data_IF_923048058793
#
_entry.id   IF_923048058793
#
_cell.length_a   1.000
_cell.length_b   1.000
_cell.length_c   1.000
_cell.angle_alpha   90.00
_cell.angle_beta   90.00
_cell.angle_gamma   90.00
#
_symmetry.space_group_name_H-M   'P 1'
#
loop_
_entity.id
_entity.type
_entity.pdbx_description
1 polymer ?
#
# COMPACT_ATOMS: atom_id res chain seq x y z
N UNK A 1 -93.81 -19.92 -2.53
CA UNK A 1 -93.02 -18.85 -3.15
C UNK A 1 -91.67 -19.29 -1.99
N UNK A 2 -90.67 -19.59 -2.76
CA UNK A 2 -88.98 -19.28 -2.67
C UNK A 2 -88.50 -18.54 -1.80
N UNK A 3 -87.31 -18.87 -1.23
CA UNK A 3 -87.01 -18.30 -0.09
C UNK A 3 -85.36 -19.00 -0.24
N UNK A 4 -84.54 -18.64 -0.97
CA UNK A 4 -83.17 -18.81 -1.80
C UNK A 4 -81.97 -19.06 -0.55
N UNK A 5 -81.10 -20.18 -0.57
CA UNK A 5 -79.80 -20.33 0.37
C UNK A 5 -78.97 -19.75 0.08
N UNK A 6 -78.52 -18.78 0.90
CA UNK A 6 -77.44 -18.22 0.69
C UNK A 6 -76.17 -18.70 1.56
N UNK A 7 -75.31 -19.15 0.90
CA UNK A 7 -73.45 -19.48 1.02
C UNK A 7 -72.72 -18.53 1.47
N UNK A 8 -72.84 -18.44 2.73
CA UNK A 8 -71.61 -17.27 3.26
C UNK A 8 -70.10 -17.70 2.32
N UNK A 9 -69.33 -17.61 1.53
CA UNK A 9 -68.23 -17.82 1.03
C UNK A 9 -67.07 -16.60 2.00
N UNK A 10 -66.57 -17.12 3.20
CA UNK A 10 -65.74 -16.59 3.94
C UNK A 10 -63.89 -16.36 3.39
N UNK A 11 -63.77 -15.62 2.66
CA UNK A 11 -62.33 -14.44 2.02
C UNK A 11 -61.33 -15.17 2.90
N UNK A 12 -60.51 -15.94 3.04
CA UNK A 12 -59.46 -15.83 4.06
C UNK A 12 -58.59 -14.78 3.41
N UNK A 13 -57.95 -13.99 3.77
CA UNK A 13 -57.14 -13.03 3.93
C UNK A 13 -55.74 -13.47 3.72
N UNK A 14 -55.12 -13.92 2.83
CA UNK A 14 -53.39 -14.54 3.03
C UNK A 14 -52.79 -13.43 3.25
N UNK A 15 -51.78 -12.87 4.63
CA UNK A 15 -51.15 -12.04 5.03
C UNK A 15 -49.99 -12.40 4.24
N UNK A 16 -48.93 -12.38 3.12
CA UNK A 16 -48.24 -12.91 2.76
C UNK A 16 -47.19 -11.75 3.56
N UNK A 17 -46.64 -11.74 4.55
CA UNK A 17 -45.10 -11.04 5.15
C UNK A 17 -43.84 -11.13 4.27
N UNK A 18 -43.84 -10.25 3.52
CA UNK A 18 -42.71 -10.47 2.78
C UNK A 18 -41.59 -9.86 3.56
N UNK A 19 -40.60 -10.80 4.34
CA UNK A 19 -39.33 -10.76 4.73
C UNK A 19 -38.62 -9.88 4.02
N UNK A 20 -38.13 -8.48 4.17
CA UNK A 20 -36.88 -8.30 3.51
C UNK A 20 -35.57 -8.53 3.74
N UNK A 21 -35.01 -9.15 3.32
CA UNK A 21 -33.59 -9.43 3.74
C UNK A 21 -32.57 -8.28 3.91
N UNK A 22 -32.35 -7.65 4.66
CA UNK A 22 -31.73 -6.44 4.87
C UNK A 22 -30.01 -7.36 4.59
N UNK A 23 -29.46 -6.81 3.29
CA UNK A 23 -28.23 -7.24 2.86
C UNK A 23 -26.94 -6.98 3.91
N UNK A 24 -26.35 -7.48 4.73
CA UNK A 24 -25.46 -6.80 5.62
C UNK A 24 -24.69 -5.80 4.81
N UNK A 25 -25.08 -4.46 4.46
CA UNK A 25 -24.02 -3.76 4.66
C UNK A 25 -22.55 -4.11 4.36
N UNK A 26 -21.66 -4.17 3.58
CA UNK A 26 -20.37 -4.36 4.01
C UNK A 26 -19.69 -3.16 4.34
N UNK A 27 -19.64 -3.07 5.58
CA UNK A 27 -18.79 -1.54 6.53
C UNK A 27 -17.68 -1.42 5.32
N UNK A 28 -17.84 0.00 4.56
CA UNK A 28 -16.34 0.25 4.21
C UNK A 28 -15.36 0.78 5.09
N UNK A 29 -14.27 0.44 4.69
CA UNK A 29 -13.33 0.72 5.29
C UNK A 29 -13.17 2.49 5.64
N UNK A 30 -13.03 2.67 6.83
CA UNK A 30 -12.74 3.75 7.79
C UNK A 30 -12.02 4.59 7.58
N UNK A 31 -11.56 6.62 7.40
CA UNK A 31 -10.74 7.04 7.61
C UNK A 31 -10.21 7.03 9.14
N UNK A 32 -8.96 6.64 9.70
CA UNK A 32 -8.57 7.16 11.05
C UNK A 32 -8.59 5.22 11.57
N UNK A 33 -9.34 4.25 11.07
CA UNK A 33 -9.13 2.39 11.81
C UNK A 33 -8.32 1.87 10.71
N UNK A 34 -7.41 1.57 11.19
CA UNK A 34 -6.40 0.96 10.35
C UNK A 34 -5.64 0.52 12.44
N UNK A 35 -4.49 -0.52 12.16
CA UNK A 35 -3.56 -1.22 12.73
C UNK A 35 -2.26 -0.66 13.33
N UNK A 36 -1.41 -0.66 11.73
CA UNK A 36 -0.05 0.13 11.68
C UNK A 36 -0.02 0.42 10.12
N UNK A 37 1.27 1.27 10.17
CA UNK A 37 1.54 1.56 8.67
C UNK A 37 2.91 0.90 8.52
N UNK A 38 3.16 0.46 6.83
CA UNK A 38 4.08 -0.09 5.86
C UNK A 38 4.14 1.44 5.59
N UNK A 39 5.72 1.76 5.39
CA UNK A 39 6.33 2.21 4.52
C UNK A 39 6.77 1.72 3.08
N UNK A 40 6.64 1.74 1.99
CA UNK A 40 6.83 0.72 1.19
C UNK A 40 7.90 1.66 0.39
N UNK A 41 8.98 1.28 -0.10
CA UNK A 41 10.50 2.08 -0.63
C UNK A 41 10.89 0.95 -1.80
N UNK A 42 10.33 1.43 -2.81
CA UNK A 42 10.36 0.68 -4.59
C UNK A 42 11.88 1.00 -4.80
N UNK A 43 12.20 -0.35 -5.16
CA UNK A 43 13.50 0.04 -6.32
C UNK A 43 13.69 -0.04 -8.02
N UNK A 44 13.61 1.81 -7.77
CA UNK A 44 13.17 2.41 -9.05
C UNK A 44 13.82 1.48 -10.43
N UNK A 45 15.16 1.01 -10.57
CA UNK A 45 16.19 0.19 -11.37
C UNK A 45 15.14 -1.65 -11.78
N UNK A 46 14.72 -2.05 -11.04
CA UNK A 46 13.75 -2.91 -11.47
C UNK A 46 12.34 -2.51 -11.69
N UNK A 47 11.44 -1.27 -11.47
CA UNK A 47 10.55 -0.83 -11.40
C UNK A 47 10.60 -0.45 -13.37
N UNK A 48 11.66 0.20 -13.57
CA UNK A 48 11.97 1.07 -15.05
C UNK A 48 12.21 -0.46 -16.28
N UNK A 49 12.72 -1.79 -15.59
CA UNK A 49 13.10 -2.46 -16.58
C UNK A 49 11.74 -3.75 -16.66
N UNK A 50 10.83 -3.64 -15.88
CA UNK A 50 9.88 -4.37 -15.56
C UNK A 50 8.80 -4.01 -16.41
N UNK A 51 8.43 -2.64 -16.23
CA UNK A 51 7.13 -1.51 -16.68
C UNK A 51 7.48 -0.06 -16.78
N UNK A 52 7.92 0.90 -16.04
CA UNK A 52 8.70 1.90 -16.22
C UNK A 52 9.02 2.46 -17.99
N UNK A 53 9.73 1.60 -18.33
CA UNK A 53 10.28 1.79 -19.39
C UNK A 53 8.97 2.07 -20.07
N UNK A 54 8.35 0.39 -20.71
CA UNK A 54 7.01 0.18 -21.39
C UNK A 54 5.93 1.37 -21.52
N UNK A 55 5.80 2.23 -20.32
CA UNK A 55 5.00 3.12 -19.97
C UNK A 55 5.54 4.65 -19.93
N UNK A 56 6.59 4.85 -20.58
CA UNK A 56 7.81 6.15 -21.05
C UNK A 56 7.47 6.64 -19.65
N UNK A 57 7.75 6.23 -18.62
CA UNK A 57 7.94 6.98 -17.11
C UNK A 57 9.03 7.64 -17.29
N UNK A 58 8.68 9.11 -16.72
CA UNK A 58 9.89 9.77 -16.39
C UNK A 58 10.70 9.82 -15.41
N UNK A 59 10.42 9.05 -14.77
CA UNK A 59 11.08 7.97 -13.48
C UNK A 59 12.87 7.46 -13.90
N UNK A 60 12.27 6.68 -15.52
CA UNK A 60 13.31 6.27 -15.59
C UNK A 60 14.00 6.53 -16.83
N UNK A 61 14.51 8.20 -16.93
CA UNK A 61 15.31 8.69 -17.76
C UNK A 61 16.52 8.63 -17.14
N UNK A 62 17.89 8.08 -17.91
CA UNK A 62 18.88 7.31 -17.45
C UNK A 62 19.54 8.85 -17.15
N UNK A 63 19.64 9.73 -17.82
CA UNK A 63 19.89 11.38 -16.67
C UNK A 63 20.07 12.15 -15.62
N UNK A 64 18.49 10.52 -14.51
CA UNK A 64 18.02 11.41 -13.76
C UNK A 64 17.82 10.00 -12.80
N UNK A 65 18.74 9.07 -12.72
CA UNK A 65 18.56 7.80 -12.31
C UNK A 65 18.15 7.95 -10.96
N UNK A 66 17.35 6.72 -10.15
CA UNK A 66 16.71 6.92 -8.66
C UNK A 66 17.03 5.26 -8.51
N UNK A 67 17.50 5.47 -7.01
CA UNK A 67 17.87 4.15 -6.39
C UNK A 67 16.66 3.82 -5.51
N UNK A 68 16.71 3.92 -4.60
CA UNK A 68 15.13 4.00 -3.64
C UNK A 68 14.43 4.85 -3.85
N UNK A 69 13.02 4.60 -3.78
CA UNK A 69 11.91 6.02 -3.81
C UNK A 69 11.18 5.45 -2.99
N UNK A 70 10.13 6.58 -2.71
CA UNK A 70 8.58 6.37 -2.05
C UNK A 70 8.07 5.50 -2.41
N UNK A 71 7.34 4.49 -2.27
CA UNK A 71 6.43 4.23 -3.60
C UNK A 71 4.79 4.37 -2.42
N UNK A 72 4.98 4.37 -1.38
CA UNK A 72 3.86 4.81 -0.41
C UNK A 72 3.97 4.25 0.79
N UNK A 73 2.83 5.60 1.76
CA UNK A 73 2.70 4.93 3.55
C UNK A 73 1.61 4.13 3.69
N UNK A 74 1.64 2.73 3.90
CA UNK A 74 0.16 2.05 3.46
C UNK A 74 -0.44 1.96 5.20
N UNK A 75 -1.34 2.57 5.28
CA UNK A 75 -2.28 1.89 6.75
C UNK A 75 -2.91 0.45 6.25
N UNK A 76 -2.05 -0.60 7.54
CA UNK A 76 -2.51 -1.32 7.21
C UNK A 76 -3.92 -2.24 8.64
N UNK A 77 -4.26 -3.17 8.13
CA UNK A 77 -4.77 -4.06 9.39
C UNK A 77 -3.67 -5.02 9.49
N UNK A 78 -4.06 -5.75 10.78
CA UNK A 78 -3.24 -7.11 11.23
C UNK A 78 -3.32 -8.24 10.27
N UNK A 79 -5.01 -8.22 9.55
CA UNK A 79 -5.12 -8.78 8.43
C UNK A 79 -5.53 -8.27 7.15
N UNK A 80 -4.81 -7.86 5.83
CA UNK A 80 -5.55 -7.37 4.80
C UNK A 80 -5.24 -5.53 4.85
N UNK A 81 -5.81 -4.96 4.58
CA UNK A 81 -5.78 -3.89 4.86
C UNK A 81 -6.56 -2.40 3.82
N UNK A 82 -7.36 -1.69 5.01
CA UNK A 82 -7.78 -0.68 3.99
C UNK A 82 -7.81 -0.09 2.99
N UNK A 83 -9.05 0.44 1.95
CA UNK A 83 -8.37 1.15 0.93
C UNK A 83 -9.49 1.88 0.81
N UNK A 84 -9.01 3.04 -0.02
CA UNK A 84 -9.94 4.18 -0.87
C UNK A 84 -10.93 4.89 0.29
N UNK A 85 -10.93 5.25 1.16
CA UNK A 85 -11.35 5.54 2.84
C UNK A 85 -11.77 7.18 2.63
N UNK A 86 -12.60 7.14 1.57
CA UNK A 86 -13.26 8.51 0.81
C UNK A 86 -15.06 8.92 0.82
N UNK A 87 -15.31 9.59 1.04
CA UNK A 87 -16.63 9.81 0.55
C UNK A 87 -16.92 10.52 -0.54
N UNK A 88 -18.11 10.00 -1.57
CA UNK A 88 -18.31 10.58 -2.86
C UNK A 88 -17.23 11.05 -3.34
N UNK A 89 -16.91 12.04 -4.28
CA UNK A 89 -15.87 12.44 -4.93
C UNK A 89 -13.86 12.16 -4.47
N UNK A 90 -13.42 11.55 -5.66
CA UNK A 90 -12.15 11.37 -5.39
C UNK A 90 -11.02 12.64 -4.73
N UNK A 91 -10.60 12.22 -3.78
CA UNK A 91 -9.66 13.02 -2.99
C UNK A 91 -8.31 13.83 -4.06
N UNK A 92 -8.82 15.32 -3.32
CA UNK A 92 -7.69 16.21 -4.63
C UNK A 92 -6.55 16.13 -3.31
N UNK A 93 -5.10 16.36 -4.01
CA UNK A 93 -3.81 16.20 -3.71
C UNK A 93 -3.38 17.73 -4.01
N UNK A 94 -3.19 18.82 -3.47
CA UNK A 94 -2.19 20.37 -4.08
C UNK A 94 -1.23 19.94 -4.80
N UNK A 95 -0.73 20.94 -4.85
CA UNK A 95 0.15 20.63 -6.25
C UNK A 95 1.41 21.01 -5.45
N UNK A 96 1.20 21.95 -4.72
CA UNK A 96 2.52 22.44 -3.57
C UNK A 96 2.98 20.69 -2.97
N UNK A 97 2.02 20.19 -2.46
CA UNK A 97 2.40 19.06 -1.84
C UNK A 97 3.20 17.66 -2.57
N UNK A 98 2.50 17.82 -3.80
CA UNK A 98 2.96 17.06 -5.12
C UNK A 98 4.41 17.55 -5.52
N UNK A 99 4.90 18.74 -5.22
CA UNK A 99 6.22 18.85 -5.99
C UNK A 99 7.36 18.69 -4.66
N UNK A 100 6.80 19.20 -3.54
CA UNK A 100 8.07 18.90 -2.07
C UNK A 100 7.77 17.08 -2.13
N UNK A 101 7.41 16.63 -2.53
CA UNK A 101 7.77 14.82 -3.02
C UNK A 101 8.54 14.56 -4.35
N UNK A 102 8.68 15.13 -5.13
CA UNK A 102 8.96 14.75 -6.70
C UNK A 102 10.32 14.31 -6.54
N UNK A 103 11.17 14.35 -5.57
CA UNK A 103 12.55 14.18 -5.68
C UNK A 103 12.67 12.68 -4.88
N UNK A 104 12.11 12.53 -3.89
CA UNK A 104 11.67 10.79 -3.07
C UNK A 104 10.38 10.31 -4.19
N UNK A 105 9.33 11.04 -4.17
CA UNK A 105 8.22 10.18 -5.60
C UNK A 105 8.17 10.77 -6.73
N UNK A 106 9.02 10.32 -7.82
CA UNK A 106 9.60 11.17 -9.41
C UNK A 106 7.83 11.44 -10.09
N UNK A 107 7.05 10.31 -9.91
CA UNK A 107 5.90 9.91 -10.64
C UNK A 107 4.42 10.94 -9.81
N UNK A 108 4.27 12.27 -10.10
CA UNK A 108 3.00 12.58 -10.37
C UNK A 108 1.81 12.00 -9.42
N UNK A 109 1.44 11.02 -10.92
CA UNK A 109 0.41 10.05 -10.65
C UNK A 109 0.36 9.47 -9.81
N UNK A 110 1.79 8.50 -9.52
CA UNK A 110 1.86 7.90 -8.34
C UNK A 110 1.71 8.60 -6.97
N UNK A 111 2.12 10.05 -6.70
CA UNK A 111 1.40 10.89 -5.38
C UNK A 111 0.04 10.73 -5.34
N UNK A 112 -0.68 11.02 -6.74
CA UNK A 112 -2.22 11.42 -6.44
C UNK A 112 -3.20 10.08 -6.38
N UNK A 113 -2.29 8.74 -6.78
CA UNK A 113 -3.10 7.13 -6.54
C UNK A 113 -2.49 6.94 -5.29
N UNK A 114 -1.29 7.57 -4.52
CA UNK A 114 -1.47 6.80 -3.43
C UNK A 114 -2.11 7.20 -2.33
N UNK A 115 -2.13 8.97 -2.09
CA UNK A 115 -3.10 9.26 -1.50
C UNK A 115 -4.46 8.93 -1.59
N UNK A 116 -5.30 9.06 -2.86
CA UNK A 116 -6.37 8.18 -2.82
C UNK A 116 -6.77 6.88 -2.70
N UNK A 117 -5.80 5.72 -2.36
CA UNK A 117 -6.21 4.54 -2.37
C UNK A 117 -5.89 4.43 -0.86
N UNK A 118 -4.62 4.69 -0.20
CA UNK A 118 -3.73 4.55 1.02
C UNK A 118 -4.04 5.74 1.75
N UNK A 119 -3.24 6.86 2.02
CA UNK A 119 -3.23 8.14 2.20
C UNK A 119 -4.78 8.30 2.68
N UNK A 120 -5.69 8.10 2.19
CA UNK A 120 -7.80 8.36 2.45
C UNK A 120 -7.26 7.78 4.12
N UNK A 121 -7.04 6.48 4.05
CA UNK A 121 -7.42 5.53 5.25
C UNK A 121 -6.61 6.47 6.30
N UNK A 122 -5.70 7.15 6.34
CA UNK A 122 -4.92 7.54 7.34
C UNK A 122 -5.83 8.35 8.55
N UNK A 123 -6.87 8.59 7.58
CA UNK A 123 -7.79 10.51 8.29
C UNK A 123 -6.99 11.77 8.24
N UNK A 124 -5.74 11.65 7.62
CA UNK A 124 -5.07 12.64 7.27
C UNK A 124 -5.21 13.69 6.44
N UNK A 125 -4.90 14.51 6.85
CA UNK A 125 -4.50 15.77 5.20
C UNK A 125 -3.97 15.13 4.55
N UNK A 126 -4.00 15.76 2.91
CA UNK A 126 -2.82 15.36 1.97
C UNK A 126 -1.09 15.84 2.59
N UNK A 127 -1.12 16.39 3.44
CA UNK A 127 -0.18 17.49 3.78
C UNK A 127 0.35 16.57 4.76
N UNK A 128 -0.24 16.10 6.09
CA UNK A 128 -0.25 15.77 7.15
C UNK A 128 0.56 14.09 7.05
N UNK A 129 -0.51 13.51 5.89
CA UNK A 129 -0.01 12.48 5.33
C UNK A 129 1.85 11.88 4.44
N UNK A 130 1.76 13.24 3.67
CA UNK A 130 2.80 13.31 2.67
C UNK A 130 4.45 13.70 3.71
N UNK A 131 3.96 14.84 4.85
CA UNK A 131 4.92 15.02 6.07
C UNK A 131 5.48 13.98 6.88
N UNK A 132 4.05 12.72 7.25
CA UNK A 132 4.45 11.53 8.02
C UNK A 132 5.33 10.64 7.02
N UNK A 133 4.85 10.17 5.71
CA UNK A 133 5.58 9.14 4.35
C UNK A 133 6.88 10.01 4.27
N UNK A 134 7.49 11.19 4.28
CA UNK A 134 8.90 11.89 3.93
C UNK A 134 9.45 11.29 5.71
N UNK A 135 9.27 12.18 6.38
CA UNK A 135 9.93 11.58 8.02
C UNK A 135 10.33 10.11 7.61
N UNK A 136 9.12 9.25 7.51
CA UNK A 136 9.67 7.57 7.87
C UNK A 136 10.47 7.36 6.24
N UNK A 137 10.21 8.31 5.24
CA UNK A 137 11.59 7.57 4.57
C UNK A 137 13.11 8.26 4.73
N UNK A 138 12.93 9.40 5.13
CA UNK A 138 14.54 10.15 5.43
C UNK A 138 15.17 9.68 6.49
N UNK A 139 14.19 8.31 7.26
CA UNK A 139 14.75 7.67 8.34
C UNK A 139 15.85 6.45 7.91
N UNK A 140 15.08 6.01 7.01
CA UNK A 140 16.23 4.69 6.25
C UNK A 140 17.51 5.21 5.53
N UNK A 141 18.09 4.81 5.65
CA UNK A 141 19.55 5.18 5.11
C UNK A 141 19.51 3.69 4.25
N UNK A 142 19.84 4.65 2.89
CA UNK A 142 20.27 3.04 1.76
C UNK A 142 21.67 2.72 2.13
N UNK A 143 21.46 1.52 2.11
CA UNK A 143 22.70 0.90 2.71
C UNK A 143 24.62 1.39 1.43
N UNK A 144 25.24 0.90 1.61
CA UNK A 144 26.33 1.74 0.75
C UNK A 144 26.45 0.61 -0.45
N UNK A 145 26.10 -0.60 -0.70
CA UNK A 145 26.28 -1.60 -1.74
C UNK A 145 25.48 -1.30 -2.26
N UNK A 146 24.14 -1.08 -1.97
CA UNK A 146 23.30 -0.45 -3.14
C UNK A 146 23.27 1.26 -3.81
N UNK A 147 24.32 1.90 -3.36
CA UNK A 147 24.28 3.11 -3.76
C UNK A 147 25.30 3.04 -4.99
N UNK A 148 26.11 1.89 -5.50
CA UNK A 148 26.66 1.44 -6.34
C UNK A 148 26.37 1.46 -7.75
N UNK A 149 26.51 2.46 -8.92
CA UNK A 149 25.64 2.54 -10.40
C UNK A 149 25.94 1.15 -10.72
N UNK A 150 27.16 0.59 -11.07
CA UNK A 150 27.80 -0.16 -11.78
C UNK A 150 27.68 -1.38 -10.93
N UNK A 151 27.74 -1.80 -10.02
CA UNK A 151 27.96 -3.26 -9.45
C UNK A 151 26.31 -3.97 -9.57
N UNK A 152 26.11 -4.42 -10.33
CA UNK A 152 25.04 -5.82 -10.62
C UNK A 152 25.58 -6.49 -9.37
N UNK A 153 24.43 -6.98 -8.93
CA UNK A 153 24.49 -8.16 -7.21
C UNK A 153 23.25 -9.15 -7.57
N UNK A 154 23.30 -10.49 -6.78
CA UNK A 154 22.57 -11.23 -6.53
C UNK A 154 22.77 -11.85 -5.32
N UNK A 155 21.78 -11.45 -4.72
CA UNK A 155 21.65 -11.42 -2.70
C UNK A 155 20.11 -12.03 -2.97
N UNK A 156 20.61 -13.55 -1.76
CA UNK A 156 19.12 -13.66 -1.33
C UNK A 156 18.35 -12.43 -0.57
N UNK A 157 16.92 -12.65 -0.22
CA UNK A 157 16.15 -11.65 0.49
C UNK A 157 16.16 -11.42 1.88
N UNK A 158 17.37 -12.48 2.33
CA UNK A 158 17.50 -12.39 3.75
C UNK A 158 19.37 -11.49 3.54
N UNK A 159 20.11 -11.35 2.75
CA UNK A 159 20.95 -10.92 2.21
C UNK A 159 20.73 -9.64 2.17
N UNK A 160 19.86 -8.99 1.28
CA UNK A 160 19.24 -7.52 1.98
C UNK A 160 18.53 -6.90 2.62
N UNK A 161 18.08 -7.61 3.64
CA UNK A 161 17.83 -7.51 4.66
C UNK A 161 18.68 -7.47 5.72
N UNK A 162 20.01 -8.09 6.01
CA UNK A 162 20.85 -7.89 6.46
C UNK A 162 21.98 -6.46 6.05
N UNK A 163 21.92 -6.28 4.76
CA UNK A 163 22.61 -5.42 4.03
C UNK A 163 21.54 -3.85 5.27
N UNK A 164 20.48 -3.91 4.90
CA UNK A 164 19.56 -2.63 5.04
C UNK A 164 19.45 -2.42 6.75
N UNK A 165 19.68 -3.80 7.60
CA UNK A 165 19.60 -3.74 9.21
C UNK A 165 21.23 -3.02 9.38
N UNK A 166 22.28 -3.20 8.97
CA UNK A 166 23.65 -2.98 9.31
C UNK A 166 23.74 -1.51 8.97
N UNK A 167 22.78 -0.68 7.93
CA UNK A 167 22.99 0.79 7.53
C UNK A 167 21.73 1.11 8.47
N UNK A 168 20.97 1.11 9.15
CA UNK A 168 19.88 1.14 10.40
C UNK A 168 19.66 0.69 11.01
N UNK A 169 20.60 1.13 12.33
CA UNK A 169 20.89 0.15 13.83
C UNK A 169 19.58 0.24 14.04
N UNK A 170 18.41 0.93 13.99
CA UNK A 170 17.14 1.29 14.94
C UNK A 170 16.11 0.13 14.57
N UNK A 171 16.54 -0.39 13.45
CA UNK A 171 15.95 -1.72 12.88
C UNK A 171 16.29 -2.79 13.39
N UNK A 172 15.13 -3.69 13.40
CA UNK A 172 15.21 -5.25 13.43
C UNK A 172 14.60 -5.83 12.43
N UNK A 173 14.98 -7.04 12.52
CA UNK A 173 14.46 -8.09 11.02
C UNK A 173 13.45 -8.54 11.09
N UNK A 174 12.82 -8.50 12.62
CA UNK A 174 10.77 -8.35 12.07
C UNK A 174 10.18 -7.02 12.10
N UNK A 175 10.91 -5.91 11.95
CA UNK A 175 10.33 -4.90 11.46
C UNK A 175 10.43 -4.38 9.74
N UNK A 176 11.23 -5.22 8.72
CA UNK A 176 11.61 -4.92 7.48
C UNK A 176 10.75 -6.58 7.14
N UNK A 177 10.49 -6.39 5.95
CA UNK A 177 10.57 -7.62 4.51
C UNK A 177 10.79 -6.90 3.30
N UNK A 178 11.41 -7.88 2.56
CA UNK A 178 11.73 -7.82 0.93
C UNK A 178 10.49 -8.13 0.35
N UNK A 179 9.97 -7.78 -0.71
CA UNK A 179 9.62 -7.87 -2.05
C UNK A 179 10.48 -8.25 -3.15
N UNK A 180 10.05 -9.31 -4.16
CA UNK A 180 10.67 -9.16 -5.17
C UNK A 180 9.34 -9.89 -6.71
N UNK A 181 9.71 -9.41 -7.80
CA UNK A 181 9.53 -9.43 -8.90
C UNK A 181 9.91 -10.42 -9.89
N UNK A 182 9.52 -11.32 -10.87
CA UNK A 182 10.28 -12.09 -11.72
C UNK A 182 12.02 -12.35 -11.00
N UNK A 183 12.43 -12.42 -9.96
CA UNK A 183 13.37 -12.81 -9.23
C UNK A 183 14.29 -11.21 -9.32
N UNK A 184 13.57 -10.30 -9.32
CA UNK A 184 14.35 -9.24 -8.84
C UNK A 184 13.75 -8.15 -7.55
N UNK A 185 14.72 -7.53 -6.77
CA UNK A 185 14.45 -6.66 -6.01
C UNK A 185 13.28 -5.76 -6.30
N UNK A 186 11.97 -5.91 -5.96
CA UNK A 186 10.92 -5.04 -5.79
C UNK A 186 10.68 -3.97 -4.88
N UNK A 187 10.33 -3.94 -4.14
CA UNK A 187 10.66 -2.93 -2.88
C UNK A 187 10.82 -3.57 -1.47
N UNK A 188 11.49 -2.56 -0.45
CA UNK A 188 11.91 -2.90 0.86
C UNK A 188 10.23 -1.96 1.69
N UNK A 189 10.22 -3.28 2.72
CA UNK A 189 9.01 -2.27 3.44
C UNK A 189 9.31 -2.35 4.88
N UNK A 190 9.33 -1.63 5.24
CA UNK A 190 9.16 -1.09 7.20
C UNK A 190 7.95 -0.44 7.93
N UNK A 191 7.82 -1.29 8.90
CA UNK A 191 6.59 -1.11 9.88
C UNK A 191 6.73 -0.30 10.62
N UNK A 192 5.71 0.52 10.65
CA UNK A 192 5.89 1.61 11.94
C UNK A 192 4.39 1.57 12.79
N UNK A 193 4.24 1.47 13.43
CA UNK A 193 2.95 1.96 14.42
C UNK A 193 2.01 3.30 13.71
N UNK A 194 1.33 3.81 14.59
CA UNK A 194 0.20 4.83 14.16
C UNK A 194 1.08 6.34 15.02
N UNK A 195 1.53 6.23 15.80
CA UNK A 195 2.65 6.93 16.16
C UNK A 195 3.98 7.54 15.46
N UNK A 196 4.06 6.39 14.28
CA UNK A 196 5.18 6.33 13.39
C UNK A 196 6.46 6.27 14.33
N UNK A 197 6.47 5.33 15.35
CA UNK A 197 7.71 4.53 15.65
C UNK A 197 7.64 3.15 15.58
N UNK A 198 8.73 2.64 15.53
CA UNK A 198 9.39 1.37 14.45
C UNK A 198 8.83 0.07 15.44
N UNK A 199 7.96 -0.66 14.69
CA UNK A 199 7.43 -1.79 15.21
C UNK A 199 7.41 -3.21 14.27
N UNK A 200 7.38 -3.96 14.79
CA UNK A 200 7.33 -5.37 14.35
C UNK A 200 6.30 -5.42 13.46
N UNK A 201 6.31 -6.13 11.70
CA UNK A 201 5.57 -5.63 10.96
C UNK A 201 4.38 -6.86 11.63
N UNK A 202 3.42 -6.72 10.44
CA UNK A 202 2.39 -7.86 10.92
C UNK A 202 1.98 -9.34 10.35
N UNK A 203 1.13 -10.36 9.74
CA UNK A 203 0.93 -10.73 8.89
C UNK A 203 1.13 -10.94 7.35
N UNK A 204 0.77 -9.65 7.12
CA UNK A 204 1.02 -9.61 5.87
C UNK A 204 2.07 -9.47 5.32
N UNK A 205 3.07 -8.69 5.79
CA UNK A 205 4.41 -9.32 5.53
C UNK A 205 5.46 -10.14 5.91
N UNK A 206 4.92 -11.61 5.78
CA UNK A 206 5.43 -12.64 5.61
C UNK A 206 5.99 -12.91 4.40
N UNK A 207 7.36 -12.68 4.98
CA UNK A 207 8.66 -12.91 3.81
C UNK A 207 8.56 -13.67 2.74
N UNK A 208 8.41 -15.27 3.32
CA UNK A 208 8.09 -16.23 2.60
C UNK A 208 6.67 -15.94 1.03
N UNK A 209 5.76 -15.24 1.50
CA UNK A 209 4.84 -14.97 0.60
C UNK A 209 5.15 -13.71 -0.15
N UNK A 210 5.69 -12.85 0.33
CA UNK A 210 6.37 -11.59 -0.74
C UNK A 210 7.94 -11.49 -1.57
N UNK A 211 8.36 -12.56 -1.48
CA UNK A 211 9.62 -13.45 -1.55
C UNK A 211 9.30 -14.69 -1.45
N UNK A 212 9.66 -15.54 -3.01
CA UNK A 212 9.94 -16.98 -2.73
C UNK A 212 11.11 -17.31 -3.16
N UNK A 213 11.79 -16.29 -3.29
CA UNK A 213 13.65 -16.91 -4.68
C UNK A 213 14.57 -16.99 -3.39
N UNK A 214 14.87 -18.09 -3.68
CA UNK A 214 16.31 -18.35 -2.89
C UNK A 214 17.94 -16.79 -2.60
N UNK A 215 17.36 -16.34 -4.42
CA UNK A 215 18.21 -15.58 -4.84
C UNK A 215 17.73 -14.63 -5.99
N UNK A 216 17.98 -13.27 -5.57
CA UNK A 216 16.95 -12.01 -6.37
C UNK A 216 18.33 -11.14 -6.74
N UNK A 217 17.82 -10.69 -8.42
CA UNK A 217 18.77 -9.78 -9.16
C UNK A 217 18.29 -7.99 -8.42
N UNK A 218 19.74 -7.53 -7.66
CA UNK A 218 19.14 -6.14 -7.77
C UNK A 218 20.22 -5.98 -9.18
N UNK A 219 19.56 -4.60 -9.98
CA UNK A 219 19.63 -4.50 -10.94
C UNK A 219 20.01 -2.78 -10.37
N UNK A 220 21.50 -2.05 -10.96
CA UNK A 220 21.36 -1.13 -11.32
C UNK A 220 20.57 0.31 -11.86
N UNK A 221 20.64 1.56 -11.62
CA UNK A 221 19.76 2.15 -12.62
C UNK A 221 19.85 2.96 -13.80
#
# INVERSE_FOLDING_TARGET
>A
MRGVRRMAVTSALLTVLLSASVAPAFDRDRPGVFDYYVLVLGWSPTYCLIEGRLRRDTQCDAKTPHDLVLHGLWPQYDKGWPKDCYAGRRPWVPSEVIDTMRDIMPSKNLIIHEYATHGTCAGLTPEQYYDAARALYDKVSLPPEFSDPERRRDLSPAGVEREFLAANPWLSADMIAVTCRRDALLDIRVCFDRDLRPRKCGPNEDQRRLCRADTINVPVP
#
